data_IF_906719412444
#
_entry.id   IF_906719412444
#
_cell.length_a   1.000
_cell.length_b   1.000
_cell.length_c   1.000
_cell.angle_alpha   90.00
_cell.angle_beta   90.00
_cell.angle_gamma   90.00
#
_symmetry.space_group_name_H-M   'P 1'
#
loop_
_entity.id
_entity.type
_entity.pdbx_description
1 polymer ?
#
# COMPACT_ATOMS: atom_id res chain seq x y z
N UNK A 1 -1.72 7.01 -17.59
CA UNK A 1 -0.96 6.60 -16.95
C UNK A 1 -1.08 5.85 -15.49
N UNK A 2 -1.84 5.00 -15.29
CA UNK A 2 -2.17 4.72 -14.11
C UNK A 2 -0.72 4.50 -13.11
N UNK A 3 -0.72 5.53 -11.91
CA UNK A 3 0.19 5.29 -11.16
C UNK A 3 -0.29 4.70 -9.82
N UNK A 4 1.03 4.23 -9.07
CA UNK A 4 1.02 3.57 -7.91
C UNK A 4 2.07 3.99 -7.22
N UNK A 5 1.50 3.74 -5.36
CA UNK A 5 2.19 4.21 -4.81
C UNK A 5 2.92 3.16 -3.97
N UNK A 6 4.10 2.17 -4.07
CA UNK A 6 4.70 1.20 -3.00
C UNK A 6 4.95 1.49 -1.65
N UNK A 7 4.27 1.19 -0.60
CA UNK A 7 4.63 1.58 0.65
C UNK A 7 5.42 0.57 1.47
N UNK A 8 6.68 -0.11 1.46
CA UNK A 8 7.34 -1.03 2.03
C UNK A 8 8.97 -0.43 2.55
N UNK A 9 9.02 -1.62 3.63
CA UNK A 9 10.15 -0.60 3.86
C UNK A 9 11.52 -1.97 3.73
N UNK A 10 11.10 -3.01 3.42
CA UNK A 10 11.94 -3.80 2.38
C UNK A 10 12.42 -3.71 1.29
N UNK A 11 13.61 -3.29 0.30
CA UNK A 11 13.82 -2.74 -0.53
C UNK A 11 13.81 -3.67 -1.52
N UNK A 12 14.26 -5.09 -1.10
CA UNK A 12 13.98 -6.56 -2.20
C UNK A 12 12.47 -6.68 -2.60
N UNK A 13 12.02 -6.04 -1.60
CA UNK A 13 10.59 -6.13 -1.58
C UNK A 13 9.54 -5.53 -2.78
N UNK A 14 10.09 -4.28 -2.34
CA UNK A 14 9.30 -2.96 -2.45
C UNK A 14 10.47 -3.14 -4.25
N UNK A 15 11.30 -3.68 -4.96
CA UNK A 15 11.58 -3.92 -5.77
C UNK A 15 10.74 -4.42 -7.30
N UNK A 16 11.03 -5.58 -6.10
CA UNK A 16 10.20 -6.95 -6.64
C UNK A 16 8.43 -6.22 -7.26
N UNK A 17 8.02 -5.87 -6.50
CA UNK A 17 6.60 -5.97 -6.62
C UNK A 17 6.40 -4.13 -7.45
N UNK A 18 7.07 -3.03 -7.49
CA UNK A 18 7.73 -2.30 -8.53
C UNK A 18 7.67 -2.85 -10.21
N UNK A 19 9.14 -3.82 -10.39
CA UNK A 19 9.34 -4.07 -11.28
C UNK A 19 8.09 -4.77 -12.44
N UNK A 20 7.37 -5.94 -11.11
CA UNK A 20 6.20 -6.40 -11.98
C UNK A 20 4.61 -5.40 -12.02
N UNK A 21 4.71 -4.28 -11.66
CA UNK A 21 4.04 -3.54 -12.19
C UNK A 21 4.41 -2.49 -13.53
N UNK A 22 5.52 -2.44 -13.48
CA UNK A 22 6.09 -1.30 -14.28
C UNK A 22 6.12 -2.74 -15.48
N UNK A 23 6.37 -3.42 -15.41
CA UNK A 23 6.03 -4.32 -16.50
C UNK A 23 4.90 -4.46 -16.92
N UNK A 24 3.82 -4.21 -15.89
CA UNK A 24 2.15 -3.98 -16.54
C UNK A 24 1.88 -2.98 -17.25
N UNK A 25 2.47 -1.94 -17.16
CA UNK A 25 2.59 -0.58 -17.79
C UNK A 25 2.18 0.20 -16.95
N UNK A 26 2.38 0.23 -15.20
CA UNK A 26 2.02 1.11 -14.31
C UNK A 26 3.27 2.16 -13.99
N UNK A 27 3.05 3.18 -13.52
CA UNK A 27 3.90 3.81 -13.34
C UNK A 27 3.83 3.99 -11.66
N UNK A 28 5.19 3.70 -10.87
CA UNK A 28 5.37 3.25 -9.78
C UNK A 28 6.30 3.84 -9.14
N UNK A 29 6.13 4.36 -7.79
CA UNK A 29 6.80 5.24 -6.70
C UNK A 29 6.79 4.32 -5.55
N UNK A 30 8.14 4.65 -4.80
CA UNK A 30 8.17 3.74 -3.67
C UNK A 30 8.68 4.64 -2.45
N UNK A 31 7.73 4.25 -1.17
CA UNK A 31 8.33 4.84 -0.07
C UNK A 31 8.12 4.17 1.05
N UNK A 32 9.83 4.39 1.36
CA UNK A 32 10.80 3.18 2.65
C UNK A 32 9.39 3.50 4.11
N UNK A 33 8.79 4.28 4.29
CA UNK A 33 7.97 4.86 5.39
C UNK A 33 6.65 5.44 5.32
N UNK A 34 6.32 5.43 6.94
CA UNK A 34 5.03 6.16 6.87
C UNK A 34 5.18 7.98 6.21
N UNK A 35 6.30 8.20 7.06
CA UNK A 35 5.98 9.60 6.39
C UNK A 35 6.55 9.92 5.36
N UNK A 36 7.77 9.36 4.44
CA UNK A 36 7.77 9.34 2.90
C UNK A 36 6.52 9.09 1.85
N UNK A 37 5.32 7.82 3.27
CA UNK A 37 4.21 7.49 2.05
C UNK A 37 3.30 9.12 2.28
N UNK A 38 3.17 9.61 3.37
CA UNK A 38 2.37 10.97 3.62
C UNK A 38 2.66 11.96 2.92
N UNK A 39 4.20 12.51 2.76
CA UNK A 39 4.76 12.98 1.55
C UNK A 39 4.25 13.03 0.12
N UNK A 40 4.52 11.69 -0.13
CA UNK A 40 4.42 11.80 -1.36
C UNK A 40 2.85 11.84 -2.00
N UNK A 41 2.22 11.35 -1.27
CA UNK A 41 0.79 11.60 -1.01
C UNK A 41 -0.16 12.77 -1.70
N UNK A 42 0.77 13.37 -0.49
CA UNK A 42 0.57 15.00 -0.31
C UNK A 42 0.98 16.14 -1.67
N UNK A 43 2.03 15.39 -2.15
CA UNK A 43 2.69 16.34 -3.48
C UNK A 43 1.77 15.60 -4.74
N UNK A 44 1.63 14.69 -4.70
CA UNK A 44 0.36 13.95 -5.71
C UNK A 44 -0.38 12.97 -5.33
N UNK A 45 -1.39 12.72 -5.60
CA UNK A 45 -3.01 11.35 -5.43
C UNK A 45 -2.33 10.87 -6.41
N UNK A 46 -1.20 9.42 -6.09
CA UNK A 46 -1.66 7.93 -6.75
C UNK A 46 -3.11 7.62 -7.25
N UNK A 47 -2.99 6.38 -7.78
CA UNK A 47 -4.29 5.73 -8.65
C UNK A 47 -4.50 5.01 -7.38
N UNK A 48 -3.56 4.49 -6.98
CA UNK A 48 -3.61 3.11 -6.03
C UNK A 48 -2.61 3.31 -5.30
N UNK A 49 -3.23 2.49 -4.17
CA UNK A 49 -1.40 2.21 -2.84
C UNK A 49 -1.64 1.07 -2.20
N UNK A 50 -0.32 0.34 -2.69
CA UNK A 50 -0.53 -0.88 -2.31
C UNK A 50 0.58 -0.65 -0.87
N UNK A 51 0.01 -1.27 -0.03
CA UNK A 51 0.68 -0.50 1.51
C UNK A 51 1.09 -1.36 2.73
N UNK A 52 2.46 -1.55 3.00
CA UNK A 52 2.93 -3.00 3.86
C UNK A 52 2.28 -2.73 4.93
N UNK A 53 1.41 -3.69 6.01
CA UNK A 53 1.18 -3.59 7.21
C UNK A 53 2.03 -2.92 8.50
N UNK A 54 3.21 -3.75 8.28
CA UNK A 54 4.01 -3.67 9.14
C UNK A 54 5.05 -2.10 8.45
N UNK A 55 4.96 -1.50 9.01
CA UNK A 55 5.85 -0.19 8.83
C UNK A 55 6.76 0.23 10.12
N UNK A 56 8.08 0.58 9.89
CA UNK A 56 8.40 1.46 10.89
C UNK A 56 8.00 2.74 11.12
N UNK A 57 7.35 3.16 12.69
CA UNK A 57 6.69 4.65 13.47
C UNK A 57 4.99 4.35 13.28
N UNK A 58 4.40 4.14 12.00
CA UNK A 58 2.98 4.07 12.45
C UNK A 58 3.11 2.70 11.07
N UNK A 59 2.01 1.95 11.67
CA UNK A 59 1.78 1.00 11.11
C UNK A 59 0.46 1.17 9.74
N UNK A 60 0.80 0.42 8.72
CA UNK A 60 0.06 0.46 7.71
C UNK A 60 -1.71 0.85 7.80
N UNK A 61 -2.09 -0.14 8.92
CA UNK A 61 -3.82 0.44 9.04
C UNK A 61 -3.91 1.66 9.62
N UNK A 62 -2.85 2.19 10.56
CA UNK A 62 -2.73 3.30 11.08
C UNK A 62 -2.88 4.63 9.78
N UNK A 63 -2.40 4.19 9.21
CA UNK A 63 -1.73 5.17 7.99
C UNK A 63 -2.97 4.86 6.74
N UNK A 64 -3.81 3.86 6.75
CA UNK A 64 -4.71 3.98 5.64
C UNK A 64 -6.21 4.25 6.59
N UNK A 65 -6.01 4.30 8.02
CA UNK A 65 -7.24 4.77 8.59
C UNK A 65 -6.95 6.53 8.43
N UNK A 66 -5.85 6.59 9.01
CA UNK A 66 -5.40 8.41 8.82
C UNK A 66 -6.42 8.88 6.87
N UNK A 67 -5.87 8.33 6.25
CA UNK A 67 -6.66 8.82 4.54
C UNK A 67 -7.57 8.73 4.40
N UNK A 68 -8.54 7.65 5.08
CA UNK A 68 -9.86 7.13 5.59
C UNK A 68 -10.22 8.23 5.95
N UNK A 69 -10.09 9.35 6.74
CA UNK A 69 -10.33 10.24 7.50
C UNK A 69 -10.78 11.60 7.12
N UNK A 70 -9.62 11.60 6.03
CA UNK A 70 -9.42 13.18 4.94
C UNK A 70 -9.80 12.91 4.05
N UNK A 71 -10.71 13.96 4.08
CA UNK A 71 -11.70 14.13 1.87
C UNK A 71 -10.71 13.67 1.30
N UNK A 72 -9.99 14.29 1.01
CA UNK A 72 -9.03 14.09 -0.82
C UNK A 72 -8.26 13.06 -0.65
N UNK A 73 -8.24 11.59 0.52
CA UNK A 73 -7.73 10.40 0.12
C UNK A 73 -8.99 9.68 0.40
N UNK A 74 -10.10 10.15 1.11
CA UNK A 74 -11.23 9.57 1.49
C UNK A 74 -11.54 8.12 0.42
N UNK A 75 -11.22 8.71 -0.39
CA UNK A 75 -11.46 7.67 -1.52
C UNK A 75 -10.49 6.59 -2.55
N UNK A 76 -9.22 7.11 -1.99
CA UNK A 76 -8.08 6.51 -2.38
C UNK A 76 -8.06 4.87 -2.16
N UNK A 77 -8.04 4.11 -3.44
CA UNK A 77 -7.88 2.71 -3.84
C UNK A 77 -6.06 2.12 -3.12
N UNK A 78 -6.77 1.42 -1.71
CA UNK A 78 -5.71 0.80 -0.81
C UNK A 78 -5.86 -0.97 -1.06
N UNK A 79 -4.69 -1.21 -1.32
CA UNK A 79 -4.69 -3.04 -0.84
C UNK A 79 -3.30 -3.24 0.29
N UNK A 80 -3.47 -3.66 1.13
CA UNK A 80 -2.89 -4.16 2.02
C UNK A 80 -2.10 -5.29 1.73
N UNK A 81 -0.90 -5.11 2.41
CA UNK A 81 -0.23 -6.10 1.80
C UNK A 81 0.13 -6.58 3.43
N UNK A 82 0.25 -7.87 3.56
CA UNK A 82 0.98 -8.84 5.14
C UNK A 82 1.43 -10.11 4.50
N UNK A 83 2.27 -10.15 5.52
CA UNK A 83 3.47 -11.67 5.69
C UNK A 83 2.70 -12.34 5.79
N UNK A 84 1.61 -12.98 6.53
CA UNK A 84 0.83 -13.88 6.63
C UNK A 84 -0.54 -14.23 6.32
N UNK A 85 -1.25 -15.10 6.21
CA UNK A 85 -2.44 -15.30 5.40
C UNK A 85 -2.92 -14.90 6.97
N UNK A 86 -2.86 -15.37 8.09
CA UNK A 86 -3.87 -15.15 9.25
C UNK A 86 -3.69 -14.09 9.84
N UNK A 87 -2.94 -13.04 9.39
CA UNK A 87 -2.86 -11.47 9.93
C UNK A 87 -4.05 -10.94 8.49
N UNK A 88 -3.56 -11.04 7.54
CA UNK A 88 -4.83 -11.14 6.61
C UNK A 88 -6.59 -11.18 7.04
N UNK A 89 -6.72 -12.44 7.44
CA UNK A 89 -7.81 -12.39 8.07
C UNK A 89 -8.07 -11.11 9.43
N UNK A 90 -7.02 -11.30 10.31
CA UNK A 90 -7.29 -10.27 11.30
C UNK A 90 -7.34 -9.08 11.21
N UNK A 91 -6.31 -8.33 9.60
CA UNK A 91 -6.81 -7.04 9.23
C UNK A 91 -8.06 -6.51 8.66
N UNK A 92 -8.64 -7.82 7.63
CA UNK A 92 -10.52 -7.36 7.27
C UNK A 92 -11.00 -7.42 8.59
N UNK A 93 -10.81 -8.09 9.57
CA UNK A 93 -11.52 -7.95 11.16
C UNK A 93 -12.00 -6.51 11.63
N UNK A 94 -10.20 -6.19 11.68
CA UNK A 94 -10.66 -4.65 12.24
C UNK A 94 -10.96 -3.78 11.45
N UNK A 95 -11.31 -3.76 10.21
CA UNK A 95 -11.80 -2.94 9.60
C UNK A 95 -10.54 -1.74 9.25
N UNK A 96 -9.89 -1.68 8.93
CA UNK A 96 -8.69 -0.99 8.49
C UNK A 96 -8.54 0.29 7.32
N UNK A 97 -9.96 -0.22 6.63
CA UNK A 97 -10.12 1.29 5.63
C UNK A 97 -9.76 0.62 4.09
N UNK A 98 -8.59 -0.48 4.39
CA UNK A 98 -7.95 -1.35 2.55
C UNK A 98 -9.39 -1.47 1.76
N UNK A 99 -9.37 -1.24 0.59
CA UNK A 99 -10.19 -2.23 -0.14
C UNK A 99 -9.93 -3.09 0.02
N UNK A 100 -8.66 -3.69 -0.24
CA UNK A 100 -8.37 -5.47 -0.24
C UNK A 100 -7.21 -5.84 0.76
N UNK A 101 -6.86 -7.39 0.92
CA UNK A 101 -5.78 -7.21 1.19
C UNK A 101 -5.20 -8.78 1.03
N UNK A 102 -3.72 -8.86 1.00
CA UNK A 102 -3.14 -9.57 -0.28
C UNK A 102 -1.79 -10.41 0.69
N UNK A 103 -1.53 -11.45 0.04
CA UNK A 103 -0.18 -12.15 1.41
C UNK A 103 0.83 -12.36 0.60
N UNK A 104 1.92 -11.94 1.26
CA UNK A 104 3.28 -11.57 0.72
C UNK A 104 3.54 -13.13 0.52
N UNK A 105 4.52 -13.70 -0.70
CA UNK A 105 4.63 -12.57 -1.38
C UNK A 105 3.15 -12.90 -2.89
N UNK A 106 3.10 -11.56 -3.83
CA UNK A 106 1.96 -11.62 -4.07
C UNK A 106 2.01 -12.13 -5.40
N UNK A 107 1.00 -12.57 -6.77
CA UNK A 107 1.51 -11.99 -7.96
C UNK A 107 0.55 -11.02 -8.44
N UNK A 108 1.07 -10.20 -9.64
CA UNK A 108 0.13 -8.79 -9.98
C UNK A 108 -0.79 -9.28 -10.52
N UNK A 109 -1.10 -10.75 -10.56
CA UNK A 109 -2.48 -10.87 -11.43
C UNK A 109 -3.49 -10.70 -10.48
N UNK A 110 -3.10 -10.81 -9.08
CA UNK A 110 -3.85 -10.46 -7.93
C UNK A 110 -4.54 -9.35 -8.15
N UNK A 111 -3.74 -8.34 -8.34
CA UNK A 111 -4.05 -7.23 -8.15
C UNK A 111 -5.59 -6.83 -9.11
#
# INVERSE_FOLDING_TARGET
MTRVLVVEDEPAIAELVAINLRHEGFEVSIAGDAAAAVSQVDERLPDLVILDWMLPGQSGLQLSRSWRAQTRTRSLPIIMLTARADEKDKLAGLDGGADDYLTKPFSVKEL
#
